data_IF_564829400403
#
_entry.id   IF_564829400403
#
_cell.length_a   1.000
_cell.length_b   1.000
_cell.length_c   1.000
_cell.angle_alpha   90.00
_cell.angle_beta   90.00
_cell.angle_gamma   90.00
#
_symmetry.space_group_name_H-M   'P 1'
#
loop_
_entity.id
_entity.type
_entity.pdbx_description
1 polymer ?
#
# COMPACT_ATOMS: atom_id res chain seq x y z
N UNK A 1 16.67 1.39 32.87
CA UNK A 1 17.92 1.20 31.95
C UNK A 1 17.54 0.63 30.61
N UNK A 2 17.31 0.78 30.02
CA UNK A 2 16.66 0.04 28.40
C UNK A 2 17.79 -0.44 28.31
N UNK A 3 17.91 -1.92 28.53
CA UNK A 3 18.43 -2.88 28.25
C UNK A 3 18.38 -3.44 26.50
N UNK A 4 19.16 -3.33 25.83
CA UNK A 4 19.09 -3.66 23.94
C UNK A 4 18.52 -5.33 24.66
N UNK A 5 17.77 -5.51 23.34
CA UNK A 5 17.24 -6.54 23.47
C UNK A 5 18.37 -7.92 23.05
N UNK A 6 18.27 -8.86 23.38
CA UNK A 6 19.01 -10.27 23.85
C UNK A 6 18.73 -11.26 22.86
N UNK A 7 19.43 -11.51 21.68
CA UNK A 7 18.54 -12.50 20.49
C UNK A 7 19.23 -13.64 20.39
N UNK A 8 19.11 -14.52 19.92
CA UNK A 8 20.14 -15.77 19.61
C UNK A 8 19.36 -16.28 18.30
N UNK A 9 20.31 -15.83 17.32
CA UNK A 9 19.95 -17.08 15.99
C UNK A 9 20.44 -18.25 15.29
N UNK A 10 19.39 -19.03 15.36
CA UNK A 10 19.48 -20.59 14.70
C UNK A 10 19.29 -20.56 13.56
N UNK A 11 20.28 -20.88 13.22
CA UNK A 11 19.71 -21.45 11.20
C UNK A 11 20.45 -22.72 11.22
N UNK A 12 20.43 -23.39 9.84
CA UNK A 12 21.26 -24.28 9.59
C UNK A 12 22.20 -24.41 8.28
N UNK A 13 23.24 -24.62 8.50
CA UNK A 13 24.76 -24.43 7.58
C UNK A 13 24.52 -25.30 6.64
N UNK A 14 23.19 -24.44 5.24
CA UNK A 14 22.89 -25.04 4.03
C UNK A 14 24.24 -24.92 2.99
N UNK A 15 24.32 -23.89 2.97
CA UNK A 15 25.23 -23.36 1.57
C UNK A 15 26.10 -22.22 1.98
N UNK A 16 26.75 -21.52 1.59
CA UNK A 16 27.70 -20.09 1.97
C UNK A 16 26.86 -18.63 1.34
N UNK A 17 25.73 -18.99 0.39
CA UNK A 17 25.25 -17.68 0.30
C UNK A 17 24.12 -17.66 1.52
N UNK A 18 23.43 -18.70 2.19
CA UNK A 18 22.59 -18.71 3.20
C UNK A 18 23.41 -17.96 4.53
N UNK A 19 24.66 -18.72 4.56
CA UNK A 19 25.24 -18.16 5.92
C UNK A 19 26.01 -16.98 5.93
N UNK A 20 26.19 -16.32 4.39
CA UNK A 20 26.61 -14.80 4.04
C UNK A 20 25.19 -14.20 4.57
N UNK A 21 24.25 -14.02 4.06
CA UNK A 21 22.56 -13.94 4.23
C UNK A 21 22.53 -13.64 5.80
N UNK A 22 22.68 -14.69 6.33
CA UNK A 22 22.09 -14.72 7.79
C UNK A 22 23.35 -13.99 8.51
N UNK A 23 24.65 -13.78 7.93
CA UNK A 23 25.78 -12.76 8.63
C UNK A 23 25.08 -11.31 8.75
N UNK A 24 24.70 -11.04 7.18
CA UNK A 24 24.30 -9.80 6.81
C UNK A 24 23.19 -9.71 7.93
N UNK A 25 22.45 -10.43 7.95
CA UNK A 25 20.86 -9.95 9.64
C UNK A 25 21.51 -9.96 10.49
N UNK A 26 22.27 -10.80 11.13
CA UNK A 26 23.15 -10.75 12.38
C UNK A 26 23.86 -9.53 12.33
N UNK A 27 24.49 -8.59 11.28
CA UNK A 27 25.09 -7.40 11.68
C UNK A 27 24.06 -6.09 11.16
N UNK A 28 23.23 -6.21 10.81
CA UNK A 28 22.19 -5.41 10.77
C UNK A 28 21.43 -5.12 12.11
N UNK A 29 20.82 -6.36 12.52
CA UNK A 29 19.90 -6.14 14.08
C UNK A 29 21.77 -5.70 14.99
N UNK A 30 22.64 -6.14 15.01
CA UNK A 30 23.47 -5.56 15.81
C UNK A 30 23.63 -4.32 15.51
N UNK A 31 23.87 -3.73 14.83
CA UNK A 31 24.04 -1.65 14.31
C UNK A 31 22.67 -1.06 14.60
N UNK A 32 21.57 -1.90 14.69
CA UNK A 32 20.37 -1.56 15.15
C UNK A 32 20.14 -1.50 16.60
N UNK A 33 21.42 -1.66 17.94
CA UNK A 33 21.22 -2.05 18.75
C UNK A 33 20.36 -3.45 19.44
N UNK A 34 20.73 -4.40 18.78
CA UNK A 34 20.40 -5.57 19.45
C UNK A 34 21.18 -6.27 19.56
N UNK A 35 21.51 -6.99 21.33
CA UNK A 35 22.93 -8.36 21.63
C UNK A 35 22.36 -9.10 20.81
N UNK A 36 23.04 -9.55 20.09
CA UNK A 36 22.95 -10.42 19.35
C UNK A 36 23.89 -12.09 19.12
N UNK A 37 23.51 -12.93 19.87
CA UNK A 37 23.75 -14.00 20.07
C UNK A 37 23.99 -15.26 18.65
N UNK A 38 25.48 -15.21 18.31
CA UNK A 38 25.39 -16.04 16.89
C UNK A 38 26.50 -16.78 16.78
N UNK A 39 26.32 -17.74 16.10
CA UNK A 39 28.00 -18.85 16.14
C UNK A 39 29.24 -18.09 14.97
N UNK A 40 28.71 -17.59 14.06
CA UNK A 40 29.72 -17.27 13.25
C UNK A 40 30.55 -16.26 14.12
N UNK A 41 29.70 -15.53 15.26
CA UNK A 41 30.55 -14.57 16.39
C UNK A 41 31.15 -14.99 17.55
N UNK A 42 31.01 -16.38 17.82
CA UNK A 42 31.45 -16.20 19.59
C UNK A 42 31.43 -18.12 19.43
N UNK A 43 31.30 -18.38 18.38
CA UNK A 43 32.25 -20.06 18.27
C UNK A 43 33.66 -19.67 17.83
N UNK A 44 34.69 -20.35 18.33
CA UNK A 44 36.07 -20.53 18.23
C UNK A 44 36.38 -21.98 17.77
N UNK A 45 37.44 -22.50 17.23
CA UNK A 45 38.37 -23.68 17.38
C UNK A 45 38.38 -24.49 19.23
N UNK A 46 37.73 -25.63 19.27
CA UNK A 46 37.52 -25.91 20.73
C UNK A 46 36.29 -25.24 21.32
N UNK A 47 35.30 -24.29 21.19
CA UNK A 47 34.18 -24.10 21.07
C UNK A 47 32.98 -25.62 21.78
N UNK A 48 32.55 -25.81 22.44
CA UNK A 48 31.44 -26.11 22.67
C UNK A 48 30.06 -26.21 22.21
N UNK A 49 29.61 -26.89 21.26
CA UNK A 49 28.26 -25.94 20.54
C UNK A 49 27.05 -26.30 21.58
N UNK A 50 26.89 -27.71 22.10
CA UNK A 50 25.79 -27.97 23.23
C UNK A 50 26.10 -26.68 24.24
N UNK A 51 26.94 -26.12 25.24
CA UNK A 51 27.06 -25.08 25.87
C UNK A 51 26.58 -24.07 25.31
N UNK A 52 26.73 -23.92 23.90
CA UNK A 52 26.61 -22.63 22.88
C UNK A 52 25.11 -22.69 22.50
N UNK A 53 24.40 -23.85 22.85
CA UNK A 53 22.97 -23.58 22.47
C UNK A 53 21.95 -23.56 23.52
N UNK A 54 22.74 -23.97 24.82
CA UNK A 54 22.24 -23.69 26.31
C UNK A 54 21.97 -21.89 26.13
N UNK A 55 22.46 -21.14 25.23
CA UNK A 55 22.38 -19.66 25.69
C UNK A 55 21.07 -19.40 24.88
N UNK A 56 20.10 -20.00 24.31
CA UNK A 56 18.75 -19.92 23.99
C UNK A 56 18.02 -20.18 25.18
N UNK A 57 18.32 -20.83 26.22
CA UNK A 57 16.93 -19.87 27.45
C UNK A 57 17.66 -18.72 27.99
N UNK A 58 18.31 -18.26 28.20
CA UNK A 58 19.04 -16.52 28.56
C UNK A 58 18.63 -15.51 27.15
N UNK A 59 18.51 -15.92 25.73
CA UNK A 59 17.87 -14.85 25.18
C UNK A 59 16.50 -14.49 24.98
N UNK A 60 15.93 -13.15 24.79
CA UNK A 60 14.99 -12.73 25.33
C UNK A 60 13.83 -13.44 24.07
N UNK A 61 14.25 -13.24 22.90
CA UNK A 61 14.30 -14.03 21.28
C UNK A 61 14.97 -15.02 20.58
N UNK A 62 14.22 -15.66 20.11
CA UNK A 62 14.94 -16.27 18.93
C UNK A 62 14.53 -16.61 17.98
N UNK A 63 15.57 -16.48 16.58
CA UNK A 63 15.29 -16.21 15.61
C UNK A 63 15.16 -17.18 14.76
N UNK A 64 14.59 -18.27 14.22
CA UNK A 64 15.06 -19.35 13.97
C UNK A 64 14.66 -18.95 11.90
N UNK A 65 15.98 -19.25 11.47
CA UNK A 65 15.61 -19.05 10.04
C UNK A 65 15.70 -20.22 9.13
N UNK A 66 14.42 -20.34 9.18
CA UNK A 66 13.94 -21.48 8.09
C UNK A 66 14.03 -21.73 6.85
N UNK A 67 14.08 -22.72 6.39
CA UNK A 67 14.72 -23.11 4.89
C UNK A 67 14.15 -24.95 4.78
N UNK A 68 14.00 -26.07 3.74
CA UNK A 68 14.16 -27.35 3.33
C UNK A 68 14.86 -27.61 4.65
N UNK A 69 16.63 -28.06 4.44
CA UNK A 69 17.25 -28.26 4.99
C UNK A 69 16.94 -27.74 6.80
N UNK A 70 16.73 -27.17 7.14
CA UNK A 70 16.52 -26.76 8.57
C UNK A 70 14.97 -27.63 9.06
N UNK A 71 14.14 -27.36 8.29
CA UNK A 71 13.35 -28.85 8.54
C UNK A 71 13.36 -29.92 8.53
N UNK A 72 14.20 -30.78 7.51
CA UNK A 72 15.19 -32.20 7.50
C UNK A 72 15.48 -32.31 8.85
N UNK A 73 16.49 -31.52 9.36
CA UNK A 73 17.62 -31.55 10.75
C UNK A 73 16.42 -31.21 11.87
N UNK A 74 15.07 -30.69 12.04
CA UNK A 74 14.34 -30.31 12.97
C UNK A 74 12.92 -31.27 13.08
N UNK A 75 12.68 -31.91 12.17
CA UNK A 75 11.96 -33.10 12.19
C UNK A 75 12.23 -34.32 12.14
N UNK A 76 13.75 -34.73 11.01
CA UNK A 76 14.32 -35.93 11.13
C UNK A 76 14.98 -36.32 12.35
N UNK A 77 14.85 -36.34 13.36
CA UNK A 77 15.63 -36.74 14.73
C UNK A 77 16.39 -38.04 14.35
N UNK A 78 16.90 -38.34 13.37
CA UNK A 78 17.83 -39.05 12.91
C UNK A 78 18.86 -39.11 13.69
N UNK A 79 19.20 -40.79 14.65
CA UNK A 79 20.39 -40.90 15.36
C UNK A 79 21.40 -40.18 16.29
N UNK A 80 20.65 -39.49 17.32
CA UNK A 80 20.92 -38.94 18.34
C UNK A 80 22.09 -37.63 18.81
N UNK A 81 22.04 -37.06 17.23
CA UNK A 81 22.29 -35.69 16.86
C UNK A 81 21.36 -35.01 16.68
N UNK A 82 20.70 -34.62 17.82
CA UNK A 82 19.77 -33.48 17.58
C UNK A 82 19.64 -32.39 18.76
N UNK A 83 20.43 -32.46 19.71
CA UNK A 83 20.50 -31.93 21.41
C UNK A 83 19.82 -30.73 20.90
N UNK A 84 20.26 -30.06 19.89
CA UNK A 84 20.03 -28.33 20.00
C UNK A 84 18.77 -28.38 19.52
N UNK A 85 18.15 -29.29 18.60
CA UNK A 85 16.55 -28.73 18.62
C UNK A 85 16.15 -29.60 19.61
N UNK A 86 16.41 -30.52 20.70
CA UNK A 86 15.72 -31.12 21.68
C UNK A 86 15.36 -29.74 22.71
N UNK A 87 16.73 -28.52 22.95
CA UNK A 87 16.52 -27.84 23.53
C UNK A 87 15.40 -26.29 23.32
N UNK A 88 15.62 -26.08 21.64
CA UNK A 88 14.32 -25.88 21.10
C UNK A 88 12.78 -26.07 21.36
N UNK A 89 12.53 -27.50 20.84
CA UNK A 89 11.49 -27.99 21.02
C UNK A 89 10.95 -28.09 22.48
N UNK A 90 11.87 -28.42 23.49
CA UNK A 90 11.58 -28.39 25.27
C UNK A 90 11.09 -26.71 25.52
N UNK A 91 12.36 -25.75 24.98
CA UNK A 91 12.00 -24.10 25.64
C UNK A 91 10.72 -23.93 25.16
N UNK A 92 10.26 -24.26 23.34
CA UNK A 92 8.51 -23.85 23.18
C UNK A 92 7.49 -24.35 23.18
N UNK A 93 8.04 -26.08 24.23
CA UNK A 93 6.57 -26.49 24.70
C UNK A 93 6.02 -25.53 25.51
N UNK A 94 7.17 -24.83 26.55
CA UNK A 94 6.86 -24.19 27.63
C UNK A 94 5.90 -22.89 27.33
N UNK A 95 5.84 -22.41 25.70
CA UNK A 95 5.65 -21.45 25.56
C UNK A 95 4.25 -21.28 24.59
N UNK A 96 3.71 -22.65 24.39
CA UNK A 96 2.64 -22.93 23.18
C UNK A 96 2.15 -21.96 22.87
N UNK A 97 1.31 -21.56 24.21
CA UNK A 97 -0.25 -20.78 24.33
C UNK A 97 0.18 -19.36 24.27
N UNK A 98 1.61 -18.55 24.83
CA UNK A 98 2.20 -17.51 24.36
C UNK A 98 3.58 -17.04 23.77
N UNK A 99 3.36 -18.18 22.99
CA UNK A 99 4.59 -17.78 22.32
C UNK A 99 5.27 -16.42 21.59
N UNK A 100 6.12 -16.00 22.25
CA UNK A 100 6.55 -14.78 21.97
C UNK A 100 8.57 -14.62 21.62
N UNK A 101 8.65 -15.85 22.22
CA UNK A 101 10.43 -15.98 22.39
C UNK A 101 10.60 -16.34 20.93
N UNK A 102 10.18 -17.26 20.23
CA UNK A 102 10.82 -18.13 18.82
C UNK A 102 9.85 -17.60 17.55
N UNK A 103 10.53 -16.86 16.58
CA UNK A 103 10.54 -16.29 15.99
C UNK A 103 11.00 -16.90 14.70
N UNK A 104 9.71 -17.95 13.71
CA UNK A 104 10.30 -18.18 12.65
C UNK A 104 9.92 -17.08 11.25
N UNK A 105 11.08 -17.66 10.72
CA UNK A 105 11.95 -16.33 9.65
C UNK A 105 11.88 -17.56 8.34
N UNK A 106 10.95 -17.34 7.82
CA UNK A 106 10.93 -18.07 5.88
C UNK A 106 12.18 -17.59 5.07
N UNK A 107 12.96 -18.39 4.69
CA UNK A 107 14.49 -17.89 4.28
C UNK A 107 14.12 -18.70 2.99
N UNK A 108 13.93 -19.83 2.45
CA UNK A 108 14.03 -20.95 1.50
C UNK A 108 12.80 -21.71 1.15
N UNK A 109 12.29 -21.94 0.34
CA UNK A 109 11.09 -23.24 0.22
C UNK A 109 9.87 -22.64 0.18
N UNK A 110 8.62 -23.10 0.97
CA UNK A 110 7.75 -23.00 1.61
C UNK A 110 7.21 -23.68 2.83
N UNK A 111 6.09 -23.23 3.66
CA UNK A 111 5.88 -23.49 4.69
C UNK A 111 5.70 -24.88 5.22
N UNK A 112 5.35 -25.98 4.04
CA UNK A 112 5.79 -27.47 4.48
C UNK A 112 6.70 -27.88 4.48
N UNK A 113 7.50 -27.60 3.51
CA UNK A 113 9.16 -28.09 3.24
C UNK A 113 9.96 -27.88 4.23
N UNK A 114 9.75 -26.27 4.60
CA UNK A 114 10.80 -25.58 5.28
C UNK A 114 10.43 -24.85 7.14
N UNK A 115 9.28 -25.04 6.96
CA UNK A 115 8.87 -24.87 8.50
C UNK A 115 8.54 -26.62 9.93
N UNK A 116 9.38 -26.47 10.60
CA UNK A 116 9.53 -27.89 11.39
C UNK A 116 7.70 -27.97 11.48
N UNK A 117 7.73 -29.51 11.84
CA UNK A 117 5.96 -29.01 11.76
C UNK A 117 5.37 -28.67 13.43
N UNK A 118 6.15 -28.53 14.48
CA UNK A 118 5.28 -28.00 15.48
C UNK A 118 5.28 -26.17 15.69
N UNK A 119 5.84 -25.86 14.41
CA UNK A 119 6.26 -24.18 14.56
C UNK A 119 4.84 -23.97 13.02
N UNK A 120 4.20 -24.85 12.45
CA UNK A 120 3.29 -24.59 11.16
C UNK A 120 2.15 -23.85 11.00
N UNK A 121 1.62 -24.22 12.78
CA UNK A 121 0.58 -23.05 13.20
C UNK A 121 0.69 -22.16 13.65
N UNK A 122 2.01 -21.52 13.37
CA UNK A 122 2.33 -19.90 14.15
C UNK A 122 2.74 -19.10 13.43
N UNK A 123 2.31 -17.47 13.49
CA UNK A 123 2.95 -16.55 12.77
C UNK A 123 4.04 -16.54 12.17
N UNK A 124 4.41 -16.60 11.11
CA UNK A 124 6.50 -16.47 10.63
C UNK A 124 6.78 -15.35 9.53
N UNK A 125 7.79 -14.56 9.86
CA UNK A 125 8.22 -13.18 9.15
C UNK A 125 8.46 -14.12 7.39
N UNK A 126 7.73 -13.64 6.19
CA UNK A 126 8.58 -14.45 5.25
C UNK A 126 9.43 -13.64 4.50
N UNK A 127 10.92 -13.60 4.20
CA UNK A 127 11.52 -12.73 4.02
C UNK A 127 12.53 -13.79 2.25
N UNK A 128 11.86 -14.61 1.98
CA UNK A 128 12.41 -15.35 0.93
C UNK A 128 12.82 -14.31 -0.62
N UNK A 129 12.02 -12.95 -0.68
CA UNK A 129 12.06 -12.14 -1.41
C UNK A 129 13.01 -11.41 -1.10
N UNK A 130 14.11 -11.03 -1.51
CA UNK A 130 15.25 -9.94 -1.26
C UNK A 130 14.94 -8.42 -1.53
N UNK A 131 13.89 -8.43 -2.45
CA UNK A 131 13.49 -6.94 -2.74
C UNK A 131 12.55 -6.00 -1.89
N UNK A 132 11.97 -7.37 -0.89
CA UNK A 132 10.99 -6.99 0.72
C UNK A 132 12.08 -7.02 1.91
N UNK A 133 13.00 -7.47 1.65
CA UNK A 133 14.09 -7.04 2.63
C UNK A 133 13.55 -5.91 3.61
N UNK A 134 13.63 -4.82 3.48
CA UNK A 134 13.97 -4.09 4.35
C UNK A 134 12.79 -3.50 4.68
N UNK A 135 11.85 -3.56 4.12
CA UNK A 135 10.37 -3.57 4.87
C UNK A 135 10.30 -4.62 5.91
N UNK A 136 10.46 -6.23 5.60
CA UNK A 136 10.22 -6.60 6.50
C UNK A 136 10.99 -6.96 7.92
N UNK A 137 12.06 -6.61 7.54
CA UNK A 137 13.54 -6.29 8.50
C UNK A 137 13.15 -5.17 9.57
N UNK A 138 11.62 -4.19 9.11
CA UNK A 138 11.59 -3.20 10.19
C UNK A 138 10.38 -4.06 10.82
N UNK A 139 9.79 -4.92 10.06
CA UNK A 139 8.74 -5.58 10.91
C UNK A 139 9.44 -6.41 11.87
N UNK A 140 10.56 -6.91 11.67
CA UNK A 140 11.49 -7.79 12.73
C UNK A 140 11.87 -7.21 13.39
N UNK A 141 12.29 -5.80 13.39
CA UNK A 141 13.18 -5.24 14.64
C UNK A 141 11.91 -4.75 15.36
N UNK A 142 10.65 -4.26 15.13
CA UNK A 142 9.94 -4.11 16.02
C UNK A 142 9.10 -5.37 16.69
N UNK A 143 9.22 -6.09 16.13
CA UNK A 143 9.02 -7.74 16.76
C UNK A 143 10.13 -8.36 18.12
N UNK A 144 11.44 -7.49 17.69
CA UNK A 144 12.33 -7.77 18.31
C UNK A 144 12.22 -7.35 20.14
N UNK A 145 12.03 -5.67 19.77
CA UNK A 145 11.44 -4.61 20.79
C UNK A 145 10.33 -4.77 21.22
N UNK A 146 9.61 -5.51 21.15
CA UNK A 146 8.22 -5.63 21.23
C UNK A 146 7.30 -4.88 21.26
N UNK A 147 7.54 -3.66 19.84
CA UNK A 147 6.88 -2.68 19.55
C UNK A 147 5.67 -2.69 18.39
N UNK A 148 4.54 -2.44 18.74
CA UNK A 148 3.42 -2.86 18.24
C UNK A 148 3.26 -2.61 16.70
N UNK A 149 3.55 -3.19 15.58
CA UNK A 149 3.53 -3.06 13.94
C UNK A 149 2.42 -1.88 13.99
N UNK A 150 0.98 -2.20 14.27
CA UNK A 150 -0.30 -1.38 14.01
C UNK A 150 -0.42 -0.65 16.00
N UNK A 151 0.11 0.43 16.67
CA UNK A 151 -0.63 0.85 18.00
C UNK A 151 -2.19 0.77 17.96
N UNK A 152 -2.68 -0.24 18.78
CA UNK A 152 -4.33 0.08 18.91
C UNK A 152 -4.87 1.03 19.30
N UNK A 153 -5.67 2.10 18.91
CA UNK A 153 -6.23 3.13 19.22
C UNK A 153 -6.94 3.18 20.57
N UNK A 154 -7.33 4.22 21.34
CA UNK A 154 -7.40 4.08 22.69
C UNK A 154 -9.15 3.56 22.36
N UNK A 155 -9.65 2.93 23.13
CA UNK A 155 -11.06 2.53 23.05
C UNK A 155 -11.89 3.36 22.88
N UNK A 156 -13.14 3.86 22.11
CA UNK A 156 -13.60 4.94 21.87
C UNK A 156 -14.61 4.77 22.93
N UNK A 157 -15.60 6.06 22.59
CA UNK A 157 -16.69 5.81 23.85
C UNK A 157 -17.86 4.91 23.34
N UNK A 158 -18.65 4.29 23.83
CA UNK A 158 -19.81 3.33 23.62
C UNK A 158 -20.55 4.62 22.39
N UNK A 159 -21.12 4.39 21.06
CA UNK A 159 -21.95 5.42 20.69
C UNK A 159 -23.20 5.55 21.31
N UNK A 160 -23.69 6.42 21.30
CA UNK A 160 -25.05 6.63 21.83
C UNK A 160 -26.02 6.37 21.05
N UNK A 161 -26.56 5.45 21.02
CA UNK A 161 -27.94 4.55 19.96
C UNK A 161 -29.07 5.10 20.00
N UNK A 162 -29.36 6.05 21.20
CA UNK A 162 -30.48 6.84 21.46
C UNK A 162 -30.81 7.93 20.91
N UNK A 163 -29.59 8.86 20.88
CA UNK A 163 -29.72 10.26 20.14
C UNK A 163 -28.57 10.38 18.84
N UNK A 164 -29.76 8.96 17.85
CA UNK A 164 -29.49 9.54 16.26
C UNK A 164 -29.95 10.44 15.77
N UNK A 165 -29.52 11.64 16.26
CA UNK A 165 -30.15 12.84 14.90
C UNK A 165 -30.15 12.00 13.89
N UNK A 166 -31.27 12.69 13.01
CA UNK A 166 -32.03 11.85 11.84
C UNK A 166 -30.47 11.58 11.02
N UNK A 167 -30.29 11.04 10.77
CA UNK A 167 -29.33 10.31 9.78
C UNK A 167 -30.48 10.23 8.31
N UNK A 168 -31.56 10.72 8.66
CA UNK A 168 -32.34 10.57 7.56
C UNK A 168 -32.80 11.86 6.09
N UNK A 169 -31.68 12.32 6.28
CA UNK A 169 -31.38 13.74 5.93
C UNK A 169 -30.68 13.88 5.05
N UNK A 170 -29.64 12.99 5.30
CA UNK A 170 -28.36 13.03 4.35
C UNK A 170 -28.66 11.83 3.80
N UNK A 171 -28.54 12.20 2.29
CA UNK A 171 -28.87 11.10 1.07
C UNK A 171 -27.47 11.13 0.48
N UNK A 172 -26.65 12.00 0.33
CA UNK A 172 -25.77 12.19 -0.68
C UNK A 172 -24.99 12.45 -0.33
N UNK A 173 -23.55 12.46 -1.09
CA UNK A 173 -22.18 13.00 -0.87
C UNK A 173 -21.90 14.12 -0.84
N UNK A 174 -22.88 14.95 -1.09
CA UNK A 174 -23.05 16.48 -1.56
C UNK A 174 -23.65 17.62 -0.38
N UNK A 175 -24.59 16.41 0.30
CA UNK A 175 -25.34 16.55 2.11
C UNK A 175 -23.99 16.22 2.70
N UNK A 176 -22.94 15.44 3.03
CA UNK A 176 -22.40 15.14 4.00
C UNK A 176 -20.67 16.03 3.57
N UNK A 177 -20.35 16.61 2.01
CA UNK A 177 -19.02 17.00 1.71
C UNK A 177 -19.26 17.58 0.68
N UNK A 178 -19.68 18.90 0.64
CA UNK A 178 -20.15 19.59 -0.70
C UNK A 178 -18.62 20.03 -1.12
N UNK A 179 -18.00 20.19 -2.50
CA UNK A 179 -17.16 21.32 -2.56
C UNK A 179 -16.81 22.31 -2.43
N UNK A 180 -16.06 23.44 -2.19
CA UNK A 180 -15.86 24.48 -1.65
C UNK A 180 -15.81 24.41 0.13
N UNK A 181 -16.11 23.00 0.74
CA UNK A 181 -15.95 23.48 1.44
C UNK A 181 -14.33 23.86 2.35
N UNK A 182 -14.22 24.58 3.50
CA UNK A 182 -12.99 24.74 3.94
C UNK A 182 -12.57 23.21 4.69
N UNK A 183 -11.25 22.86 4.87
CA UNK A 183 -10.51 22.16 5.58
C UNK A 183 -11.12 21.76 7.51
N UNK A 184 -11.18 22.66 7.73
CA UNK A 184 -11.71 22.85 8.99
C UNK A 184 -13.36 22.39 8.92
N UNK A 185 -13.94 22.79 8.37
CA UNK A 185 -15.55 22.40 7.75
C UNK A 185 -15.43 20.88 8.01
N UNK A 186 -14.50 20.18 7.12
CA UNK A 186 -14.37 19.17 6.88
C UNK A 186 -13.99 17.87 8.01
N UNK A 187 -12.93 18.61 9.14
CA UNK A 187 -12.39 18.03 9.87
C UNK A 187 -13.79 17.85 11.43
N UNK A 188 -14.58 18.96 11.09
CA UNK A 188 -15.94 18.97 11.70
C UNK A 188 -16.65 17.78 11.65
N UNK A 189 -17.24 17.62 10.45
CA UNK A 189 -17.76 16.82 9.74
C UNK A 189 -17.25 15.53 9.74
N UNK A 190 -15.76 15.02 9.02
CA UNK A 190 -15.53 13.39 9.54
C UNK A 190 -14.70 13.24 10.16
N UNK A 191 -14.11 14.20 10.99
CA UNK A 191 -13.25 14.14 11.85
C UNK A 191 -11.72 14.43 11.91
N UNK A 192 -11.25 13.86 12.59
CA UNK A 192 -9.78 13.51 11.66
C UNK A 192 -9.36 13.11 11.03
N UNK A 193 -7.90 13.43 9.66
CA UNK A 193 -7.75 12.03 8.58
C UNK A 193 -7.10 11.31 9.10
N UNK A 194 -7.37 10.38 8.95
CA UNK A 194 -5.95 8.89 9.12
C UNK A 194 -4.72 9.28 8.59
N UNK A 195 -4.63 9.59 7.03
CA UNK A 195 -3.43 10.18 6.73
C UNK A 195 -3.57 11.72 5.79
N UNK A 196 -2.47 12.45 5.62
CA UNK A 196 -2.65 13.46 4.98
C UNK A 196 -1.13 13.97 4.03
N UNK A 197 -1.25 13.66 2.75
CA UNK A 197 -0.28 13.61 1.78
C UNK A 197 -1.02 14.92 1.02
N UNK A 198 0.07 16.41 1.16
CA UNK A 198 -0.05 17.24 0.48
C UNK A 198 -1.27 17.89 0.48
N UNK A 199 -2.14 17.62 -0.54
CA UNK A 199 -3.70 18.37 -1.10
C UNK A 199 -4.68 16.87 -0.94
N UNK A 200 -4.11 15.64 -0.37
CA UNK A 200 -5.10 14.57 0.04
C UNK A 200 -5.31 14.28 1.81
N UNK A 201 -6.33 14.42 1.82
CA UNK A 201 -6.87 13.43 2.95
C UNK A 201 -7.38 11.92 3.28
N UNK A 202 -6.93 11.53 3.31
CA UNK A 202 -7.61 10.13 3.62
C UNK A 202 -8.89 9.46 5.45
N UNK A 203 -9.93 9.25 4.86
CA UNK A 203 -10.59 9.06 5.94
C UNK A 203 -11.02 7.80 5.34
N UNK A 204 -10.12 6.40 5.97
CA UNK A 204 -10.49 5.26 5.97
C UNK A 204 -11.79 4.61 6.62
N UNK A 205 -11.96 5.05 7.63
CA UNK A 205 -13.73 4.55 8.12
C UNK A 205 -14.79 5.42 7.79
N UNK A 206 -14.08 6.52 6.94
CA UNK A 206 -15.69 6.30 5.82
C UNK A 206 -15.60 5.74 4.21
N UNK A 207 -14.67 5.35 3.93
CA UNK A 207 -14.25 4.86 2.40
C UNK A 207 -14.33 6.09 1.64
N UNK A 208 -13.50 7.27 2.18
CA UNK A 208 -13.68 8.68 0.94
C UNK A 208 -11.97 9.19 1.55
N UNK A 209 -11.75 9.71 0.25
CA UNK A 209 -10.68 10.73 0.11
C UNK A 209 -11.12 12.34 -0.21
N UNK A 210 -10.32 13.31 0.18
CA UNK A 210 -11.05 14.71 0.05
C UNK A 210 -9.81 15.52 -0.42
N UNK A 211 -10.00 15.56 -1.85
CA UNK A 211 -8.95 16.62 -2.26
C UNK A 211 -8.80 18.24 -2.22
N UNK A 212 -8.02 18.98 -1.83
CA UNK A 212 -7.71 19.71 -1.24
C UNK A 212 -7.14 20.98 -2.73
N UNK A 213 -7.75 22.18 -3.13
CA UNK A 213 -6.65 23.01 -3.69
C UNK A 213 -5.60 23.69 -2.99
N UNK A 214 -4.26 23.76 -3.56
CA UNK A 214 -3.58 23.81 -3.25
C UNK A 214 -3.32 25.54 -2.49
N UNK A 215 -4.33 26.34 -3.20
CA UNK A 215 -4.58 27.72 -3.00
C UNK A 215 -5.31 28.26 -1.99
N UNK A 216 -6.47 27.05 -1.32
CA UNK A 216 -7.53 28.18 -0.79
C UNK A 216 -8.43 26.95 0.22
N UNK A 217 -7.27 25.62 0.82
CA UNK A 217 -8.15 25.10 2.04
C UNK A 217 -9.01 24.51 1.55
N UNK A 218 -10.09 24.76 0.17
CA UNK A 218 -11.11 24.49 -0.52
C UNK A 218 -11.13 22.82 -0.69
N UNK A 219 -12.09 22.68 -0.64
CA UNK A 219 -12.24 21.15 -1.35
C UNK A 219 -12.92 21.36 -2.76
N UNK A 220 -12.13 20.62 -3.64
CA UNK A 220 -11.72 20.40 -5.15
C UNK A 220 -12.78 19.17 -5.79
N UNK A 221 -12.21 18.03 -5.01
CA UNK A 221 -12.69 17.01 -5.22
C UNK A 221 -12.85 15.75 -3.93
N UNK A 222 -13.70 15.27 -4.03
CA UNK A 222 -14.22 14.09 -3.13
C UNK A 222 -13.93 12.30 -3.93
N UNK A 223 -13.35 11.65 -3.49
CA UNK A 223 -13.15 10.07 -3.84
C UNK A 223 -13.97 9.03 -2.98
N UNK A 224 -15.00 8.63 -3.55
CA UNK A 224 -15.62 7.47 -2.67
C UNK A 224 -15.06 6.30 -2.85
N UNK A 225 -14.45 5.18 -2.42
CA UNK A 225 -13.98 4.16 -2.66
C UNK A 225 -14.42 3.09 -1.24
N UNK A 226 -14.58 1.80 -1.67
CA UNK A 226 -14.31 0.68 -0.99
C UNK A 226 -12.75 0.15 -0.78
N UNK A 227 -12.52 0.52 1.01
CA UNK A 227 -11.28 0.26 1.10
C UNK A 227 -10.84 -1.26 0.79
N UNK A 228 -10.07 -1.71 1.24
CA UNK A 228 -9.68 -3.41 1.28
C UNK A 228 -9.74 -3.74 2.55
N UNK A 229 -10.34 -2.80 3.97
CA UNK A 229 -10.78 -3.90 5.13
C UNK A 229 -12.35 -4.05 4.84
N UNK A 230 -12.80 -3.53 3.49
CA UNK A 230 -14.31 -4.18 3.21
C UNK A 230 -14.99 -2.59 3.42
N UNK A 231 -14.63 -1.52 4.43
CA UNK A 231 -15.28 -0.57 4.67
C UNK A 231 -15.83 0.49 3.06
N UNK A 232 -17.00 0.95 3.01
CA UNK A 232 -17.23 1.36 1.95
C UNK A 232 -17.90 3.05 2.23
N UNK A 233 -18.16 3.86 1.19
CA UNK A 233 -18.56 5.23 1.31
C UNK A 233 -20.09 4.50 1.65
N UNK A 234 -20.87 4.92 2.39
CA UNK A 234 -22.70 4.38 2.26
C UNK A 234 -23.50 5.34 1.25
N UNK A 235 -23.16 6.35 1.24
CA UNK A 235 -23.97 7.17 0.31
C UNK A 235 -23.86 7.47 -0.84
N UNK A 236 -25.06 8.05 -1.98
CA UNK A 236 -24.50 8.57 -3.32
C UNK A 236 -23.98 9.10 -3.69
N UNK A 237 -23.18 9.51 -4.68
CA UNK A 237 -22.37 10.65 -5.15
C UNK A 237 -23.09 10.80 -6.85
N UNK A 238 -23.47 12.07 -6.22
CA UNK A 238 -24.65 12.38 -7.95
C UNK A 238 -25.20 11.58 -8.46
N UNK A 239 -26.31 10.99 -7.32
CA UNK A 239 -27.42 9.72 -7.60
C UNK A 239 -27.15 8.41 -7.66
N UNK A 240 -25.71 7.88 -7.70
CA UNK A 240 -25.09 6.81 -7.72
C UNK A 240 -24.03 6.24 -6.56
N UNK A 241 -24.79 4.82 -6.54
CA UNK A 241 -24.01 3.93 -5.36
C UNK A 241 -22.81 3.13 -6.08
N UNK A 242 -21.80 2.79 -4.90
CA UNK A 242 -20.18 1.85 -5.17
C UNK A 242 -21.36 0.55 -5.17
N UNK A 243 -20.64 -0.20 -6.24
CA UNK A 243 -21.45 -1.31 -6.23
C UNK A 243 -22.61 -1.32 -7.65
N UNK A 244 -22.79 -0.27 -7.51
CA UNK A 244 -23.97 0.07 -8.81
C UNK A 244 -23.53 -0.53 -10.44
N UNK A 245 -24.16 -1.39 -10.82
CA UNK A 245 -23.97 -1.59 -12.39
C UNK A 245 -24.19 -0.71 -13.56
N UNK A 246 -22.98 -1.19 -14.00
CA UNK A 246 -22.95 -0.11 -15.35
C UNK A 246 -23.98 0.52 -16.03
N UNK A 247 -24.70 -0.61 -16.55
CA UNK A 247 -26.05 -1.02 -16.49
C UNK A 247 -27.16 0.20 -16.44
N UNK A 248 -27.55 0.24 -14.90
CA UNK A 248 -28.24 1.40 -13.58
C UNK A 248 -27.89 2.66 -13.95
N UNK A 249 -26.20 2.76 -13.79
CA UNK A 249 -25.63 4.23 -13.87
C UNK A 249 -25.58 4.73 -15.33
N UNK A 250 -25.56 4.06 -16.76
CA UNK A 250 -26.42 4.79 -17.81
C UNK A 250 -27.80 5.32 -17.70
N UNK A 251 -28.97 4.38 -17.33
CA UNK A 251 -30.30 4.38 -17.31
C UNK A 251 -30.25 5.84 -16.58
N UNK A 252 -29.28 6.26 -14.87
CA UNK A 252 -29.22 7.57 -14.80
C UNK A 252 -28.49 8.37 -15.39
N UNK A 253 -27.32 8.52 -15.92
CA UNK A 253 -26.26 9.14 -16.22
C UNK A 253 -26.77 9.46 -18.27
N UNK A 254 -27.08 8.29 -18.90
CA UNK A 254 -26.65 8.27 -19.60
C UNK A 254 -25.58 7.72 -20.29
N UNK A 255 -24.83 7.83 -21.34
CA UNK A 255 -23.53 7.36 -21.98
C UNK A 255 -22.47 8.66 -21.21
N UNK A 256 -21.13 7.70 -21.28
CA UNK A 256 -20.28 8.71 -20.71
C UNK A 256 -19.88 9.51 -21.54
N UNK A 257 -19.09 10.39 -22.08
CA UNK A 257 -18.38 11.67 -22.51
C UNK A 257 -17.38 11.26 -23.10
N UNK A 258 -16.45 10.10 -22.40
CA UNK A 258 -15.63 9.42 -22.74
C UNK A 258 -14.99 8.22 -21.86
N UNK A 259 -14.24 7.78 -21.92
CA UNK A 259 -13.22 6.61 -21.25
C UNK A 259 -11.74 6.27 -21.12
N UNK A 260 -11.21 5.76 -20.23
CA UNK A 260 -9.99 5.33 -20.06
C UNK A 260 -9.96 3.98 -19.23
N UNK A 261 -8.75 3.25 -19.60
CA UNK A 261 -8.26 2.34 -18.88
C UNK A 261 -7.26 1.90 -18.38
N UNK A 262 -6.51 2.50 -17.46
CA UNK A 262 -5.41 2.99 -16.68
C UNK A 262 -5.37 1.20 -15.96
N UNK A 263 -5.32 0.64 -16.58
CA UNK A 263 -5.07 -0.84 -16.32
C UNK A 263 -5.60 -1.78 -16.32
N UNK A 264 -5.47 -3.10 -16.81
CA UNK A 264 -6.18 -4.38 -17.38
C UNK A 264 -7.64 -4.65 -16.82
N UNK A 265 -7.73 -4.55 -15.29
CA UNK A 265 -8.77 -4.67 -14.44
C UNK A 265 -9.91 -3.59 -14.16
N UNK A 266 -9.64 -2.83 -14.82
CA UNK A 266 -10.63 -1.42 -14.71
C UNK A 266 -10.36 -0.40 -15.68
N UNK A 267 -11.84 -0.07 -15.65
CA UNK A 267 -12.31 1.52 -16.96
C UNK A 267 -13.03 2.36 -15.75
N UNK A 268 -12.71 3.42 -16.61
CA UNK A 268 -13.29 5.10 -15.62
C UNK A 268 -14.13 5.26 -16.73
N UNK A 269 -15.47 5.61 -16.50
CA UNK A 269 -16.53 6.18 -17.08
C UNK A 269 -16.50 7.88 -16.63
N UNK A 270 -16.72 8.74 -17.97
CA UNK A 270 -16.19 10.25 -17.69
C UNK A 270 -17.63 10.86 -17.85
N UNK A 271 -18.22 12.07 -16.92
CA UNK A 271 -19.11 12.61 -17.29
C UNK A 271 -19.32 13.75 -16.98
N UNK A 272 -20.00 14.27 -16.84
CA UNK A 272 -19.91 15.90 -17.17
C UNK A 272 -21.66 16.32 -16.38
N UNK A 273 -21.41 16.70 -15.23
CA UNK A 273 -22.68 17.01 -14.18
C UNK A 273 -22.37 18.81 -13.71
N UNK A 274 -23.90 19.39 -14.73
CA UNK A 274 -23.67 21.11 -13.77
C UNK A 274 -22.14 21.80 -13.77
N UNK A 275 -21.20 21.96 -14.86
CA UNK A 275 -19.85 22.05 -14.78
C UNK A 275 -19.09 21.67 -13.97
N UNK A 276 -19.10 20.19 -13.13
CA UNK A 276 -18.52 19.70 -12.69
C UNK A 276 -18.30 18.42 -13.15
N UNK A 277 -17.20 17.24 -12.45
CA UNK A 277 -16.94 16.23 -13.25
C UNK A 277 -16.94 15.49 -12.32
N UNK A 278 -17.55 13.83 -12.76
CA UNK A 278 -17.83 12.47 -12.55
C UNK A 278 -17.41 11.43 -13.54
N UNK A 279 -16.62 10.72 -12.22
CA UNK A 279 -15.93 9.87 -12.78
C UNK A 279 -16.33 8.37 -12.03
N UNK A 280 -16.77 7.53 -12.45
CA UNK A 280 -17.35 5.70 -12.66
C UNK A 280 -15.87 5.02 -12.49
N UNK A 281 -15.71 4.83 -11.68
CA UNK A 281 -14.42 3.68 -11.96
C UNK A 281 -14.77 2.32 -11.75
N UNK A 282 -15.07 1.35 -12.92
CA UNK A 282 -15.56 0.15 -12.75
C UNK A 282 -14.50 -1.00 -12.86
N UNK A 283 -15.05 -1.97 -12.22
CA UNK A 283 -14.28 -3.77 -12.79
C UNK A 283 -14.56 -4.23 -13.94
N UNK A 284 -13.61 -4.23 -14.95
CA UNK A 284 -13.22 -4.79 -16.08
C UNK A 284 -13.18 -6.63 -15.47
N UNK A 285 -12.26 -7.01 -14.50
CA UNK A 285 -11.75 -8.35 -14.45
C UNK A 285 -11.35 -8.28 -12.96
N UNK A 286 -11.18 -9.08 -12.11
CA UNK A 286 -11.32 -9.53 -10.14
C UNK A 286 -9.81 -9.13 -10.73
N UNK A 287 -8.70 -8.52 -10.23
CA UNK A 287 -7.89 -8.16 -10.28
C UNK A 287 -6.73 -9.55 -9.42
N UNK A 288 -7.26 -9.75 -7.81
CA UNK A 288 -6.49 -10.62 -7.29
C UNK A 288 -7.61 -10.90 -5.95
N UNK A 289 -7.02 -12.27 -5.08
CA UNK A 289 -8.46 -12.69 -4.32
C UNK A 289 -8.76 -11.86 -3.23
N UNK A 290 -8.24 -10.53 -3.04
CA UNK A 290 -8.28 -9.45 -1.85
C UNK A 290 -9.76 -9.12 -2.40
N UNK A 291 -9.61 -9.02 -4.02
CA UNK A 291 -11.17 -8.51 -4.08
C UNK A 291 -12.21 -9.41 -5.02
N UNK A 292 -12.26 -10.53 -4.72
CA UNK A 292 -13.18 -11.78 -5.12
C UNK A 292 -14.36 -11.52 -4.72
N UNK A 293 -15.05 -10.80 -3.85
CA UNK A 293 -16.49 -10.84 -3.60
C UNK A 293 -16.72 -9.59 -4.68
N UNK A 294 -16.04 -8.92 -5.03
CA UNK A 294 -16.73 -7.48 -6.44
C UNK A 294 -17.28 -8.15 -7.63
N UNK A 295 -18.24 -7.88 -7.87
CA UNK A 295 -18.93 -8.08 -9.13
C UNK A 295 -18.49 -7.37 -10.52
N UNK A 296 -18.08 -8.22 -11.54
CA UNK A 296 -17.28 -6.74 -12.88
C UNK A 296 -18.89 -6.14 -13.46
N UNK A 297 -18.24 -5.47 -14.05
CA UNK A 297 -19.24 -4.56 -14.52
C UNK A 297 -19.96 -3.44 -13.58
N UNK A 298 -19.13 -3.25 -12.25
CA UNK A 298 -20.13 -2.36 -11.24
C UNK A 298 -19.08 -1.44 -11.00
N UNK A 299 -19.37 0.14 -10.24
CA UNK A 299 -18.60 0.68 -9.47
C UNK A 299 -17.84 0.31 -8.53
N UNK A 300 -16.48 0.92 -8.13
CA UNK A 300 -15.32 0.58 -6.91
C UNK A 300 -15.40 1.50 -6.49
N UNK A 301 -15.37 3.14 -7.43
CA UNK A 301 -15.05 4.37 -6.91
C UNK A 301 -15.54 4.97 -7.23
N UNK A 302 -15.80 6.39 -7.27
CA UNK A 302 -16.69 7.26 -7.71
C UNK A 302 -16.08 9.04 -7.06
N UNK A 303 -15.43 9.56 -8.34
CA UNK A 303 -14.98 10.67 -8.05
C UNK A 303 -16.24 11.85 -8.20
N UNK A 304 -16.19 12.78 -7.88
CA UNK A 304 -17.03 14.28 -8.15
C UNK A 304 -16.01 15.63 -7.60
N UNK A 305 -15.74 15.82 -9.05
CA UNK A 305 -14.97 17.03 -8.92
C UNK A 305 -15.22 18.58 -9.45
N UNK A 306 -14.28 19.59 -9.22
CA UNK A 306 -13.85 20.89 -10.05
C UNK A 306 -13.35 20.79 -10.88
N UNK A 307 -13.20 20.84 -12.20
CA UNK A 307 -13.16 21.27 -13.16
C UNK A 307 -11.22 20.82 -13.48
N UNK A 308 -10.59 21.65 -12.51
CA UNK A 308 -9.21 21.96 -12.81
C UNK A 308 -8.91 21.22 -11.34
N UNK A 309 -9.73 20.39 -10.87
CA UNK A 309 -9.49 19.47 -9.41
C UNK A 309 -8.66 18.43 -10.02
N UNK A 310 -7.38 18.02 -9.59
CA UNK A 310 -6.23 17.12 -9.83
C UNK A 310 -6.81 15.58 -10.45
N UNK A 311 -7.89 15.21 -9.82
CA UNK A 311 -8.85 13.51 -10.22
C UNK A 311 -9.39 13.67 -11.31
N UNK A 312 -9.89 15.25 -11.47
CA UNK A 312 -10.39 15.55 -13.16
C UNK A 312 -9.28 15.02 -14.01
N UNK A 313 -7.72 15.25 -14.15
CA UNK A 313 -7.01 15.08 -15.37
C UNK A 313 -6.65 13.15 -15.25
N UNK A 314 -7.18 12.55 -14.22
CA UNK A 314 -7.24 10.88 -14.41
C UNK A 314 -7.74 10.35 -15.27
N UNK A 315 -8.36 10.96 -16.30
CA UNK A 315 -8.87 10.68 -17.61
C UNK A 315 -7.90 10.65 -18.62
N UNK A 316 -7.36 11.94 -18.40
CA UNK A 316 -6.33 11.97 -19.59
C UNK A 316 -5.37 11.21 -19.57
N UNK A 317 -4.58 10.96 -17.73
CA UNK A 317 -3.59 9.94 -17.14
C UNK A 317 -3.83 8.83 -17.97
N UNK A 318 -5.01 7.95 -18.07
CA UNK A 318 -5.25 6.51 -17.94
C UNK A 318 -5.03 6.49 -19.70
N UNK A 319 -6.13 7.60 -20.48
CA UNK A 319 -6.10 7.61 -21.87
C UNK A 319 -4.40 7.83 -22.51
N UNK A 320 -3.71 8.33 -21.94
CA UNK A 320 -2.06 8.68 -22.07
C UNK A 320 -1.59 7.55 -21.75
N UNK A 321 -1.81 7.02 -20.95
CA UNK A 321 -0.99 5.50 -20.38
C UNK A 321 -1.71 4.26 -21.66
N UNK A 322 -2.85 4.08 -22.15
CA UNK A 322 -3.04 3.45 -23.05
C UNK A 322 -2.09 3.91 -24.45
N UNK A 323 -1.91 4.89 -24.50
CA UNK A 323 -1.11 5.32 -25.90
C UNK A 323 0.09 5.20 -25.96
N UNK A 324 0.53 5.19 -24.95
CA UNK A 324 1.82 4.72 -24.09
C UNK A 324 2.14 2.78 -24.61
N UNK A 325 0.95 2.19 -24.06
CA UNK A 325 0.87 1.00 -23.91
C UNK A 325 0.83 0.47 -25.98
N UNK A 326 -0.24 1.21 -26.48
CA UNK A 326 -0.84 0.89 -28.06
C UNK A 326 0.75 1.17 -28.46
N UNK A 327 1.50 1.95 -28.34
CA UNK A 327 3.11 2.11 -29.01
C UNK A 327 4.07 1.16 -28.77
N UNK A 328 3.82 0.00 -28.02
CA UNK A 328 4.62 -1.05 -27.25
C UNK A 328 6.19 -0.94 -27.17
N UNK A 329 6.88 -1.01 -26.11
CA UNK A 329 8.31 -1.51 -25.85
C UNK A 329 9.31 -0.24 -26.38
N UNK A 330 9.84 -0.29 -24.65
CA UNK A 330 11.03 0.54 -24.58
C UNK A 330 12.05 1.63 -25.60
N UNK A 331 11.41 2.11 -26.50
CA UNK A 331 12.15 2.83 -27.68
C UNK A 331 11.65 4.49 -26.72
N UNK A 332 10.18 4.18 -26.16
CA UNK A 332 9.99 5.91 -25.08
C UNK A 332 11.32 6.28 -24.43
N UNK A 333 12.08 5.54 -24.01
CA UNK A 333 12.96 5.88 -22.99
C UNK A 333 13.64 6.64 -23.48
N UNK A 334 14.48 6.95 -24.89
CA UNK A 334 15.76 7.56 -25.28
C UNK A 334 14.90 8.79 -26.13
N UNK A 335 14.10 8.69 -26.44
CA UNK A 335 13.56 10.14 -26.97
C UNK A 335 13.25 11.37 -26.61
N UNK A 336 13.74 12.61 -27.26
CA UNK A 336 13.84 13.71 -26.63
C UNK A 336 12.55 14.64 -26.65
N UNK A 337 12.25 15.05 -25.76
CA UNK A 337 10.68 16.03 -25.56
C UNK A 337 10.83 16.80 -26.85
N UNK A 338 11.14 17.10 -27.83
CA UNK A 338 10.75 17.79 -28.97
C UNK A 338 9.77 16.80 -30.19
N UNK A 339 10.17 15.53 -29.90
CA UNK A 339 9.35 14.39 -30.64
C UNK A 339 8.25 13.85 -30.65
N UNK A 340 7.44 15.01 -29.02
CA UNK A 340 6.20 15.07 -28.76
C UNK A 340 5.33 15.91 -29.31
N UNK A 341 4.64 15.46 -30.54
CA UNK A 341 2.98 16.58 -30.47
C UNK A 341 2.17 15.53 -30.39
N UNK A 342 1.82 15.12 -29.05
CA UNK A 342 0.73 14.62 -29.10
C UNK A 342 -1.26 15.76 -28.94
N UNK A 343 -1.41 15.69 -30.15
CA UNK A 343 -2.95 16.75 -29.79
C UNK A 343 -3.84 15.84 -29.51
N UNK A 344 -4.21 15.67 -28.04
CA UNK A 344 -5.08 15.52 -27.62
C UNK A 344 -6.33 16.48 -28.05
N UNK A 345 -7.61 16.30 -29.31
CA UNK A 345 -8.35 16.70 -29.19
C UNK A 345 -9.70 16.00 -28.25
N UNK A 346 -8.83 15.36 -27.34
CA UNK A 346 -10.64 14.91 -26.62
C UNK A 346 -10.81 16.05 -25.71
N UNK A 347 -11.92 16.28 -26.07
CA UNK A 347 -13.00 17.47 -25.34
C UNK A 347 -13.53 16.90 -23.79
N UNK A 348 -12.55 16.49 -23.00
CA UNK A 348 -12.51 16.38 -21.93
C UNK A 348 -12.98 17.31 -20.70
N UNK A 349 -12.56 18.74 -21.43
CA UNK A 349 -12.70 20.13 -20.55
C UNK A 349 -13.09 21.01 -21.32
N UNK A 350 -13.91 22.03 -20.36
CA UNK A 350 -13.81 23.33 -21.01
C UNK A 350 -13.43 24.12 -21.84
N UNK A 351 -12.10 24.21 -21.21
CA UNK A 351 -11.03 25.12 -20.90
C UNK A 351 -9.86 23.86 -22.20
N UNK A 352 -9.23 25.10 -23.00
CA UNK A 352 -7.85 24.76 -23.73
C UNK A 352 -7.18 23.72 -22.32
N UNK A 353 -6.99 22.90 -22.69
CA UNK A 353 -5.47 22.06 -22.22
C UNK A 353 -4.41 21.68 -22.70
N UNK A 354 -3.18 21.48 -22.27
CA UNK A 354 -1.81 20.85 -22.90
C UNK A 354 -1.56 20.06 -22.11
N UNK A 355 -0.94 19.35 -22.32
CA UNK A 355 -0.06 17.63 -21.74
C UNK A 355 1.24 17.77 -21.90
N UNK A 356 2.16 18.12 -21.35
CA UNK A 356 3.83 17.74 -20.88
C UNK A 356 3.97 16.24 -22.19
N UNK A 357 4.70 16.19 -22.52
CA UNK A 357 5.34 15.07 -22.75
C UNK A 357 6.70 14.72 -21.76
N UNK A 358 5.73 13.68 -21.26
CA UNK A 358 6.64 12.32 -19.74
C UNK A 358 7.35 13.01 -19.83
N UNK A 359 8.48 13.16 -18.80
CA UNK A 359 10.03 13.10 -18.50
C UNK A 359 10.57 12.42 -17.45
N UNK A 360 11.66 11.80 -17.28
CA UNK A 360 11.81 11.06 -16.36
C UNK A 360 12.07 12.25 -14.64
N UNK A 361 11.78 11.28 -13.70
CA UNK A 361 11.83 12.19 -12.72
C UNK A 361 13.34 11.52 -11.36
N UNK A 362 13.82 12.22 -10.53
CA UNK A 362 14.96 12.32 -9.57
C UNK A 362 14.37 10.75 -8.96
N UNK A 363 13.30 10.40 -8.95
CA UNK A 363 12.86 9.23 -8.31
C UNK A 363 12.72 7.75 -8.93
N UNK A 364 12.84 7.99 -10.02
CA UNK A 364 12.59 7.06 -11.04
C UNK A 364 11.24 7.45 -11.53
N UNK A 365 10.64 6.73 -12.92
CA UNK A 365 9.74 7.09 -13.34
C UNK A 365 9.34 8.37 -14.54
N UNK A 366 8.43 8.76 -14.60
CA UNK A 366 8.26 9.71 -15.17
C UNK A 366 7.00 10.86 -14.82
N UNK A 367 7.43 12.35 -14.89
CA UNK A 367 6.41 13.51 -14.64
C UNK A 367 5.66 13.53 -15.77
N UNK A 368 4.03 14.17 -15.96
CA UNK A 368 2.88 14.16 -16.91
C UNK A 368 2.67 15.75 -15.98
N UNK A 369 2.54 16.30 -16.54
CA UNK A 369 2.21 18.06 -16.26
C UNK A 369 0.70 18.38 -17.42
N UNK A 370 -0.50 18.81 -16.82
CA UNK A 370 -1.60 19.22 -17.25
C UNK A 370 -1.59 20.81 -17.72
N UNK A 371 -1.56 21.62 -18.06
CA UNK A 371 -1.67 23.00 -18.30
C UNK A 371 -3.32 23.42 -18.75
N UNK A 372 -3.91 24.03 -18.27
CA UNK A 372 -5.00 24.32 -18.31
C UNK A 372 -4.80 25.64 -18.80
N UNK A 373 -4.55 26.32 -19.75
CA UNK A 373 -4.32 27.82 -20.59
C UNK A 373 -4.92 29.02 -19.75
N UNK A 374 -6.57 29.11 -19.91
CA UNK A 374 -6.88 29.95 -19.58
C UNK A 374 -7.16 30.45 -17.99
N UNK A 375 -7.25 29.09 -16.64
CA UNK A 375 -6.82 29.34 -15.46
C UNK A 375 -5.50 29.66 -15.52
N UNK A 376 -4.34 29.00 -15.47
CA UNK A 376 -3.11 28.95 -15.90
C UNK A 376 -2.99 27.80 -14.74
N UNK A 377 -3.65 27.06 -14.72
CA UNK A 377 -3.52 25.83 -13.55
C UNK A 377 -2.63 24.59 -14.03
N UNK A 378 -1.52 24.20 -13.29
CA UNK A 378 -0.72 23.47 -13.71
C UNK A 378 -0.75 21.94 -12.83
N UNK A 379 -1.23 20.71 -12.97
CA UNK A 379 -1.36 19.74 -12.89
C UNK A 379 -0.35 18.61 -12.90
N UNK A 380 0.45 18.10 -11.51
CA UNK A 380 1.44 17.45 -12.05
C UNK A 380 1.45 16.25 -11.63
N UNK A 381 1.58 14.74 -12.06
CA UNK A 381 1.32 13.65 -11.94
C UNK A 381 2.84 12.52 -12.57
N UNK A 382 2.82 11.69 -11.12
CA UNK A 382 4.54 11.34 -11.40
C UNK A 382 3.80 10.02 -11.75
N UNK A 383 4.24 8.95 -12.67
CA UNK A 383 3.73 8.29 -13.03
C UNK A 383 5.50 7.57 -13.10
N UNK A 384 4.91 6.02 -12.27
CA UNK A 384 6.12 5.32 -11.81
C UNK A 384 5.54 3.64 -11.95
N UNK A 385 6.94 3.10 -12.16
CA UNK A 385 6.45 1.56 -11.95
C UNK A 385 7.08 0.59 -11.11
N UNK A 386 6.35 -0.05 -10.23
CA UNK A 386 6.04 -0.64 -9.19
C UNK A 386 6.76 -2.47 -9.03
N UNK A 387 6.99 -2.49 -10.67
CA UNK A 387 7.65 -4.14 -11.46
C UNK A 387 6.67 -4.66 -11.11
N UNK A 388 5.36 -4.01 -10.91
CA UNK A 388 3.86 -5.11 -11.25
C UNK A 388 2.90 -4.48 -13.03
N UNK A 389 2.28 -5.15 -13.60
CA UNK A 389 1.89 -4.93 -15.02
C UNK A 389 1.59 -3.65 -15.31
N UNK A 390 1.08 -2.41 -14.45
CA UNK A 390 0.73 -1.28 -14.76
C UNK A 390 1.24 -0.14 -14.06
N UNK A 391 1.01 1.00 -15.26
CA UNK A 391 1.58 2.11 -13.95
C UNK A 391 0.88 2.45 -12.44
N UNK A 392 1.71 3.61 -11.65
CA UNK A 392 0.94 3.94 -10.73
C UNK A 392 0.94 5.72 -10.68
N UNK A 393 -0.29 6.26 -10.49
CA UNK A 393 -0.38 7.52 -10.77
C UNK A 393 -0.23 8.36 -9.00
N UNK A 394 0.34 8.83 -8.97
CA UNK A 394 0.47 10.07 -8.14
C UNK A 394 0.34 11.30 -8.21
N UNK A 395 -0.59 12.53 -7.92
CA UNK A 395 -0.37 13.70 -7.88
C UNK A 395 0.82 14.06 -6.88
N UNK A 396 1.53 15.23 -8.13
CA UNK A 396 2.70 15.60 -6.69
C UNK A 396 2.46 16.99 -7.04
N UNK A 397 2.01 17.71 -7.58
CA UNK A 397 1.37 19.42 -7.61
C UNK A 397 0.15 19.33 -8.12
N UNK A 398 -0.42 20.92 -7.49
CA UNK A 398 -1.62 21.76 -8.72
C UNK A 398 -0.68 23.20 -8.13
N UNK A 399 -0.72 23.87 -9.32
CA UNK A 399 -0.35 25.30 -9.00
C UNK A 399 -0.93 26.27 -10.24
N UNK A 400 -0.71 27.67 -10.05
CA UNK A 400 -1.38 28.42 -10.97
C UNK A 400 0.01 29.24 -11.45
N UNK A 401 -0.03 28.83 -12.30
CA UNK A 401 1.16 29.95 -13.23
C UNK A 401 1.30 31.36 -12.83
N UNK A 402 0.12 31.65 -12.95
CA UNK A 402 0.67 33.56 -12.53
C UNK A 402 0.83 33.56 -11.24
N UNK A 403 1.23 32.77 -10.66
CA UNK A 403 1.79 32.71 -8.89
C UNK A 403 3.08 32.64 -9.18
N UNK A 404 3.87 31.80 -10.05
CA UNK A 404 4.83 31.33 -10.14
C UNK A 404 6.00 32.57 -10.60
N UNK A 405 5.26 33.78 -10.95
CA UNK A 405 6.15 35.07 -11.06
C UNK A 405 6.21 36.06 -10.06
N UNK A 406 5.81 35.35 -8.52
CA UNK A 406 6.19 36.17 -7.56
C UNK A 406 7.05 35.29 -6.53
#
# INVERSE_FOLDING_TARGET
MNHNPKIFIHYSWDNELHKTWTLYLANRLSSDGVDVIFDQYDLKLGSNNNYFMEQISKASKVLLIMTPDYKIKADNRISGVGYEYQIISTEFAKTISTNTKFLPILRAGDIESSIPTFLQSFLYLDVRADGEFERKYIELLKNIYDEPLNPKPPLGKKPNFTDAKPISKIKTMTDVLGLGLSRAQVHKILGKPDTKDALIETYWSHGLEVIYNKHWDKVDGVLAKRQPSGISFDYEVNGIFLEESFAEIKAKLGNPLNWGLPNPFTSYAFYKIDNKFLTIALWRATPDKEYADFKMGTAYAIAYCEEHSAIACEPIIAATIEEIRARKNLTYLERKPKDYEIDFKADFFNEEYMISPPYPFLGGGYMITVLFQESGTLVDFWLYDLMWSYLVIRMIGLRNINEIEK
#
